data_IF_913852853568
#
_entry.id   IF_913852853568
#
_cell.length_a   1.000
_cell.length_b   1.000
_cell.length_c   1.000
_cell.angle_alpha   90.00
_cell.angle_beta   90.00
_cell.angle_gamma   90.00
#
_symmetry.space_group_name_H-M   'P 1'
#
loop_
_entity.id
_entity.type
_entity.pdbx_description
1 polymer ?
#
# COMPACT_ATOMS: atom_id res chain seq x y z
N UNK A 1 -16.53 -18.95 -13.26
CA UNK A 1 -15.32 -18.90 -13.42
C UNK A 1 -15.33 -17.41 -13.41
N UNK A 2 -15.09 -16.31 -12.35
CA UNK A 2 -14.71 -15.11 -11.97
C UNK A 2 -13.61 -14.31 -13.37
N UNK A 3 -14.63 -13.69 -13.68
CA UNK A 3 -13.36 -12.39 -14.53
C UNK A 3 -12.25 -12.14 -13.60
N UNK A 4 -11.14 -12.28 -14.18
CA UNK A 4 -10.21 -11.75 -13.33
C UNK A 4 -10.07 -10.49 -13.76
N UNK A 5 -9.81 -9.01 -12.57
CA UNK A 5 -9.71 -7.82 -12.98
C UNK A 5 -8.72 -7.74 -14.24
N UNK A 6 -8.80 -6.08 -14.35
CA UNK A 6 -7.82 -5.60 -14.94
C UNK A 6 -6.70 -5.02 -13.84
N UNK A 7 -5.68 -4.87 -14.49
CA UNK A 7 -4.54 -3.64 -13.36
C UNK A 7 -4.97 -2.28 -13.17
N UNK A 8 -4.77 -1.87 -13.69
CA UNK A 8 -6.19 -0.98 -13.73
C UNK A 8 -6.76 -0.41 -13.14
N UNK A 9 -8.08 -1.63 -12.92
CA UNK A 9 -8.94 -1.84 -11.84
C UNK A 9 -8.35 -1.57 -10.34
N UNK A 10 -7.12 -3.02 -10.57
CA UNK A 10 -6.88 -3.37 -8.92
C UNK A 10 -5.99 -2.08 -8.27
N UNK A 11 -5.21 -1.83 -9.12
CA UNK A 11 -4.21 -0.32 -8.90
C UNK A 11 -4.75 0.61 -7.99
N UNK A 12 -6.03 0.68 -8.94
CA UNK A 12 -6.73 1.82 -8.45
C UNK A 12 -7.80 1.83 -7.39
N UNK A 13 -8.40 0.63 -6.79
CA UNK A 13 -8.48 0.17 -5.13
C UNK A 13 -7.62 -0.23 -4.65
N UNK A 14 -6.34 -0.36 -4.90
CA UNK A 14 -5.19 -0.04 -4.45
C UNK A 14 -4.52 1.29 -3.75
N UNK A 15 -4.91 2.53 -4.77
CA UNK A 15 -4.71 3.73 -4.07
C UNK A 15 -5.80 4.78 -3.62
N UNK A 16 -7.12 3.80 -3.61
CA UNK A 16 -7.80 4.22 -2.47
C UNK A 16 -7.93 3.51 -1.15
N UNK A 17 -7.80 2.49 -1.57
CA UNK A 17 -7.56 1.85 0.25
C UNK A 17 -6.72 2.08 0.97
N UNK A 18 -5.20 2.29 0.58
CA UNK A 18 -4.44 2.61 0.91
C UNK A 18 -3.76 4.31 1.06
N UNK A 19 -4.38 4.58 -0.14
CA UNK A 19 -3.29 6.31 -0.32
C UNK A 19 -4.28 7.07 0.34
N UNK A 20 -5.56 7.18 0.03
CA UNK A 20 -6.67 7.96 0.53
C UNK A 20 -6.63 7.89 2.14
N UNK A 21 -6.91 6.78 3.16
CA UNK A 21 -6.64 6.49 4.28
C UNK A 21 -5.16 7.64 4.58
N UNK A 22 -4.35 6.65 4.31
CA UNK A 22 -2.69 7.46 4.48
C UNK A 22 -2.69 9.16 4.44
N UNK A 23 -3.52 9.77 3.18
CA UNK A 23 -3.49 11.06 2.55
C UNK A 23 -4.77 11.59 4.22
N UNK A 24 -5.47 10.87 4.85
CA UNK A 24 -6.73 11.41 5.40
C UNK A 24 -5.90 11.66 7.37
N UNK A 25 -4.99 10.83 7.01
CA UNK A 25 -4.41 10.88 8.35
C UNK A 25 -3.15 11.56 8.34
N UNK A 26 -2.24 11.80 7.38
CA UNK A 26 -1.30 12.57 7.10
C UNK A 26 -1.79 13.87 7.29
N UNK A 27 -2.78 14.74 6.49
CA UNK A 27 -3.37 15.98 6.57
C UNK A 27 -4.40 16.34 7.43
N UNK A 28 -5.28 15.28 7.63
CA UNK A 28 -6.91 15.39 7.95
C UNK A 28 -6.52 16.03 9.73
N UNK A 29 -5.72 14.86 10.15
CA UNK A 29 -5.23 15.48 11.79
C UNK A 29 -4.18 16.76 11.86
N UNK A 30 -3.42 17.38 11.22
CA UNK A 30 -2.76 18.57 11.14
C UNK A 30 -4.17 19.95 11.27
N UNK A 31 -4.73 19.50 9.96
CA UNK A 31 -6.03 20.41 8.98
C UNK A 31 -7.36 20.47 10.42
N UNK A 32 -7.52 19.21 10.86
CA UNK A 32 -8.57 19.40 12.05
C UNK A 32 -8.01 20.11 13.05
N UNK A 33 -6.63 20.07 13.45
CA UNK A 33 -6.07 20.83 14.60
C UNK A 33 -5.66 22.25 14.79
N UNK A 34 -5.62 22.39 13.11
CA UNK A 34 -5.00 23.92 12.85
C UNK A 34 -7.18 24.40 13.20
N UNK A 35 -7.78 24.11 12.58
CA UNK A 35 -9.05 24.85 12.65
C UNK A 35 -9.46 24.92 14.22
N UNK A 36 -9.33 23.67 15.11
CA UNK A 36 -10.31 23.44 15.96
C UNK A 36 -9.69 24.51 17.02
N UNK A 37 -8.21 24.20 17.30
CA UNK A 37 -7.17 24.80 18.55
C UNK A 37 -6.66 26.65 18.32
N UNK A 38 -6.63 26.79 17.05
CA UNK A 38 -6.12 28.04 16.41
C UNK A 38 -4.45 27.79 17.34
N UNK A 39 -4.21 26.85 18.25
CA UNK A 39 -3.16 27.61 18.77
C UNK A 39 -1.80 26.47 18.14
N UNK A 40 -0.55 27.04 17.17
CA UNK A 40 0.16 26.65 16.25
C UNK A 40 1.16 25.50 17.09
N UNK A 41 1.22 25.42 18.31
CA UNK A 41 2.01 24.55 18.95
C UNK A 41 1.71 22.81 19.07
N UNK A 42 0.13 22.54 19.08
CA UNK A 42 -0.22 21.55 18.72
C UNK A 42 -0.35 21.27 17.23
N UNK A 43 0.10 21.86 16.23
CA UNK A 43 0.53 21.03 15.02
C UNK A 43 1.55 20.63 14.81
N UNK A 44 2.72 20.46 14.94
CA UNK A 44 4.22 19.99 15.20
C UNK A 44 3.33 17.98 15.99
N UNK A 45 2.60 18.20 16.81
CA UNK A 45 2.54 17.33 17.32
C UNK A 45 1.27 16.08 16.77
N UNK A 46 0.57 16.73 16.28
CA UNK A 46 -0.83 16.48 15.34
C UNK A 46 -0.13 15.91 13.79
N UNK A 47 0.99 16.22 13.51
CA UNK A 47 1.60 16.13 12.64
C UNK A 47 2.59 14.97 12.25
N UNK A 48 2.83 14.81 13.62
CA UNK A 48 3.87 12.97 13.53
C UNK A 48 2.50 12.47 14.45
N UNK A 49 1.60 12.56 15.10
CA UNK A 49 0.82 11.56 14.93
C UNK A 49 0.13 11.13 14.09
N UNK A 50 -0.31 12.29 13.05
CA UNK A 50 -0.33 11.81 12.02
C UNK A 50 0.26 11.10 11.14
N UNK A 51 1.85 11.30 10.88
CA UNK A 51 2.26 10.36 9.96
C UNK A 51 2.32 9.07 10.39
N UNK A 52 2.45 8.90 11.98
CA UNK A 52 2.76 7.53 12.75
C UNK A 52 1.17 6.93 12.40
N UNK A 53 -0.03 6.90 12.21
CA UNK A 53 -1.15 6.57 12.01
C UNK A 53 -1.03 5.99 10.11
N UNK A 54 -0.59 7.44 9.75
CA UNK A 54 -0.38 6.57 8.36
C UNK A 54 0.12 5.73 8.07
N UNK A 55 1.35 5.77 8.10
CA UNK A 55 2.40 4.86 8.00
C UNK A 55 2.24 3.43 8.62
N UNK A 56 1.68 3.17 10.00
CA UNK A 56 0.83 2.41 10.22
C UNK A 56 -0.26 1.49 9.44
N UNK A 57 -1.08 2.58 9.10
CA UNK A 57 -2.34 2.18 7.85
C UNK A 57 -1.50 1.63 6.82
N UNK A 58 -0.78 2.43 6.15
CA UNK A 58 -0.03 1.96 5.18
C UNK A 58 0.96 0.03 5.12
N UNK A 59 1.69 0.50 6.36
CA UNK A 59 2.14 -0.63 6.36
C UNK A 59 1.39 -2.05 6.73
N UNK A 60 0.23 -1.97 7.29
CA UNK A 60 -0.94 -2.78 7.00
C UNK A 60 -1.56 -3.39 5.64
N UNK A 61 -1.96 -2.12 5.46
CA UNK A 61 -3.05 -2.12 4.54
C UNK A 61 -2.42 -2.82 3.06
N UNK A 62 -1.04 -1.96 2.88
CA UNK A 62 -0.52 -2.69 1.44
C UNK A 62 -0.23 -4.62 1.34
N UNK A 63 -0.06 -4.97 2.11
CA UNK A 63 0.13 -6.43 2.55
C UNK A 63 -0.86 -7.19 1.97
N UNK A 64 -2.33 -6.65 2.44
CA UNK A 64 -3.60 -7.41 2.27
C UNK A 64 -3.66 -6.86 0.52
N UNK A 65 -3.59 -5.59 0.79
CA UNK A 65 -3.83 -5.31 -0.94
C UNK A 65 -2.87 -6.04 -2.04
N UNK A 66 -2.06 -6.18 -1.45
CA UNK A 66 -0.86 -6.59 -2.63
C UNK A 66 -1.69 -8.10 -3.21
N UNK A 67 -1.25 -9.21 -1.46
CA UNK A 67 -1.99 -10.78 -1.84
C UNK A 67 -3.35 -10.33 -2.30
N UNK A 68 -4.00 -9.40 -2.17
CA UNK A 68 -6.00 -9.75 -3.03
C UNK A 68 -5.62 -9.49 -4.30
N UNK A 69 -4.24 -8.49 -4.76
CA UNK A 69 -4.33 -7.51 -6.10
C UNK A 69 -3.86 -9.05 -7.49
N UNK A 70 -3.02 -9.52 -6.65
CA UNK A 70 -2.38 -10.71 -7.38
C UNK A 70 -3.24 -11.71 -7.51
N UNK A 71 -4.22 -12.21 -6.49
CA UNK A 71 -5.06 -12.99 -6.23
C UNK A 71 -6.20 -12.84 -7.59
N UNK A 72 -6.82 -11.47 -7.73
CA UNK A 72 -7.53 -11.32 -8.46
C UNK A 72 -7.06 -10.61 -10.03
N UNK A 73 -5.93 -11.00 -9.91
CA UNK A 73 -5.24 -10.91 -11.89
C UNK A 73 -4.55 -12.06 -12.19
N UNK A 74 -4.77 -11.44 -13.57
CA UNK A 74 -4.30 -13.35 -14.09
C UNK A 74 -2.74 -13.40 -14.16
N UNK A 75 -2.08 -14.35 -13.99
CA UNK A 75 -0.66 -14.53 -13.65
C UNK A 75 -0.02 -14.23 -14.90
N UNK A 76 -0.43 -14.17 -16.24
CA UNK A 76 0.45 -13.65 -17.08
C UNK A 76 0.65 -12.46 -16.71
N UNK A 77 -0.15 -11.73 -16.54
CA UNK A 77 -0.57 -10.01 -16.10
C UNK A 77 0.89 -9.57 -14.56
N UNK A 78 1.19 -10.21 -13.88
CA UNK A 78 1.63 -10.13 -12.53
C UNK A 78 2.69 -9.28 -12.13
N UNK A 79 3.54 -9.43 -13.78
CA UNK A 79 4.90 -9.10 -13.72
C UNK A 79 4.62 -7.22 -14.69
N UNK A 80 3.70 -6.81 -15.12
CA UNK A 80 3.31 -5.86 -15.53
C UNK A 80 2.51 -5.09 -14.66
N UNK A 81 1.25 -5.97 -13.70
CA UNK A 81 0.96 -5.42 -12.37
C UNK A 81 1.75 -5.05 -10.88
N UNK A 82 3.19 -5.50 -10.78
CA UNK A 82 4.06 -5.04 -10.42
C UNK A 82 4.64 -3.60 -10.63
N UNK A 83 5.18 -3.96 -11.91
CA UNK A 83 6.02 -2.43 -12.13
C UNK A 83 4.93 -1.50 -12.32
N UNK A 84 3.35 -1.46 -13.04
CA UNK A 84 2.76 -0.93 -12.05
C UNK A 84 2.41 -0.28 -10.76
N UNK A 85 2.20 -0.73 -9.90
CA UNK A 85 2.29 -0.53 -8.72
C UNK A 85 3.69 0.14 -7.90
N UNK A 86 4.59 -0.19 -8.53
CA UNK A 86 6.05 0.69 -7.90
C UNK A 86 5.45 1.76 -9.25
N UNK A 87 4.97 2.08 -9.90
CA UNK A 87 5.44 3.13 -10.56
C UNK A 87 4.16 4.35 -10.02
N UNK A 88 3.26 3.75 -9.42
CA UNK A 88 2.23 4.53 -8.87
C UNK A 88 2.13 4.83 -7.13
N UNK A 89 3.81 4.06 -6.93
CA UNK A 89 4.28 4.46 -5.25
C UNK A 89 3.36 3.58 -4.59
N UNK A 90 2.46 2.56 -5.06
CA UNK A 90 1.86 2.29 -4.04
C UNK A 90 2.63 0.57 -3.22
N UNK A 91 3.55 0.21 -4.34
CA UNK A 91 4.27 -0.64 -3.72
C UNK A 91 6.07 -0.51 -3.72
N UNK A 92 7.01 -0.38 -2.78
CA UNK A 92 8.34 -0.35 -2.61
C UNK A 92 8.90 -1.95 -3.68
N UNK A 93 10.04 -2.00 -4.51
CA UNK A 93 10.33 -2.38 -4.75
C UNK A 93 11.02 -3.60 -3.65
N UNK A 94 11.32 -4.74 -4.29
CA UNK A 94 11.65 -6.07 -3.58
C UNK A 94 13.29 -5.67 -2.55
N UNK A 95 13.34 -6.02 -0.92
CA UNK A 95 14.66 -5.72 -0.44
C UNK A 95 14.66 -4.17 -0.26
N UNK A 96 13.95 -3.14 -0.67
CA UNK A 96 13.76 -1.80 0.04
C UNK A 96 13.09 -1.46 1.18
N UNK A 97 14.09 -0.97 1.72
CA UNK A 97 14.11 -0.45 2.87
C UNK A 97 12.67 -0.52 3.56
N UNK A 98 11.40 0.54 2.74
CA UNK A 98 10.08 0.57 3.50
C UNK A 98 9.17 -0.95 3.14
N UNK A 99 9.50 -1.32 2.38
CA UNK A 99 8.87 -2.86 2.14
C UNK A 99 9.86 -3.67 3.29
N UNK A 100 10.61 -3.25 4.12
CA UNK A 100 10.81 -4.27 5.28
C UNK A 100 9.97 -3.82 6.84
N UNK A 101 9.37 -2.60 6.22
CA UNK A 101 8.73 -1.74 7.47
C UNK A 101 6.97 -2.30 7.09
N UNK A 102 6.70 -3.57 6.39
CA UNK A 102 5.57 -3.92 6.07
C UNK A 102 5.17 -4.75 7.53
N UNK A 103 3.94 -4.62 7.98
CA UNK A 103 3.47 -5.41 8.88
C UNK A 103 2.53 -7.09 8.07
N UNK A 104 3.73 -8.39 8.48
CA UNK A 104 3.30 -9.32 7.71
C UNK A 104 3.10 -10.12 8.64
N UNK A 105 1.91 -11.30 8.48
CA UNK A 105 2.08 -12.47 9.30
C UNK A 105 2.94 -13.62 8.45
N UNK A 106 3.43 -14.54 8.80
CA UNK A 106 4.08 -15.93 8.10
C UNK A 106 3.37 -16.18 6.99
N UNK A 107 2.18 -16.37 7.07
CA UNK A 107 1.15 -16.49 5.87
C UNK A 107 1.20 -15.97 5.26
N UNK A 108 1.07 -14.84 5.68
CA UNK A 108 1.01 -13.33 4.32
C UNK A 108 2.42 -13.31 3.77
N UNK A 109 3.33 -13.57 4.56
CA UNK A 109 4.67 -13.34 3.57
C UNK A 109 5.23 -14.98 2.67
N UNK A 110 3.95 -15.84 3.30
CA UNK A 110 4.96 -17.24 1.99
C UNK A 110 4.11 -16.87 1.15
N UNK A 111 2.69 -15.91 0.97
CA UNK A 111 2.03 -15.79 -0.32
C UNK A 111 2.69 -14.75 -1.12
N UNK A 112 3.47 -14.02 -0.57
CA UNK A 112 4.28 -12.67 -1.13
C UNK A 112 5.30 -13.41 -1.74
N UNK A 113 6.08 -14.13 -1.18
CA UNK A 113 7.06 -15.30 -1.90
C UNK A 113 6.61 -16.20 -3.29
N UNK A 114 5.96 -16.50 -3.03
CA UNK A 114 5.04 -17.30 -3.94
C UNK A 114 5.09 -16.41 -5.36
N UNK A 115 4.19 -15.50 -5.01
CA UNK A 115 4.10 -14.32 -6.02
C UNK A 115 5.15 -13.68 -6.49
N UNK A 116 6.43 -13.23 -6.13
CA UNK A 116 7.63 -13.19 -6.61
C UNK A 116 8.19 -14.01 -7.34
N UNK A 117 7.80 -15.35 -6.78
CA UNK A 117 9.22 -16.45 -7.44
C UNK A 117 8.09 -16.57 -9.13
N UNK A 118 6.83 -16.38 -8.90
CA UNK A 118 6.22 -16.82 -9.99
C UNK A 118 6.17 -15.91 -11.36
N UNK A 119 6.39 -14.46 -10.96
CA UNK A 119 7.11 -13.36 -11.42
C UNK A 119 8.09 -13.63 -11.98
N UNK A 120 9.44 -14.14 -11.06
CA UNK A 120 10.66 -14.67 -11.68
C UNK A 120 10.17 -14.96 -12.71
N UNK A 121 10.03 -16.49 -12.83
CA UNK A 121 10.02 -17.18 -13.67
C UNK A 121 8.86 -16.98 -15.13
N UNK A 122 8.13 -16.20 -14.95
CA UNK A 122 7.57 -15.35 -16.51
C UNK A 122 8.11 -14.19 -16.60
N UNK A 123 9.38 -13.96 -16.41
CA UNK A 123 10.24 -12.58 -16.37
C UNK A 123 11.15 -13.16 -17.75
N UNK A 124 11.46 -14.27 -17.44
CA UNK A 124 12.69 -14.78 -18.24
C UNK A 124 12.38 -15.65 -19.73
#
# INVERSE_FOLDING_TARGET
>A
MSQKKSIKQVILVGQLIVNVPVMLFMFGLPCLTWYLFLEGWLLPISAILGFALAWTWWSFSIVFWRIWAFTNTSKKDWPHLETNAIDSQLLWPEGHFFEKTEIRTKAQQEKIRAIHKEIEQHSL
#
